data_IF_883922277223
#
_entry.id   IF_883922277223
#
_cell.length_a   1.000
_cell.length_b   1.000
_cell.length_c   1.000
_cell.angle_alpha   90.00
_cell.angle_beta   90.00
_cell.angle_gamma   90.00
#
_symmetry.space_group_name_H-M   'P 1'
#
loop_
_entity.id
_entity.type
_entity.pdbx_description
1 polymer ?
#
# COMPACT_ATOMS: atom_id res chain seq x y z
N UNK A 1 -29.72 -10.58 7.45
CA UNK A 1 -28.61 -9.55 8.44
C UNK A 1 -27.21 -10.22 7.85
N UNK A 2 -26.67 -11.50 6.83
CA UNK A 2 -25.77 -11.62 6.30
C UNK A 2 -25.18 -10.50 5.43
N UNK A 3 -25.97 -9.95 4.51
CA UNK A 3 -25.98 -8.37 4.07
C UNK A 3 -24.91 -7.52 4.59
N UNK A 4 -25.24 -7.04 5.82
CA UNK A 4 -25.09 -5.98 7.01
C UNK A 4 -23.15 -6.37 7.75
N UNK A 5 -22.92 -7.42 8.00
CA UNK A 5 -21.49 -8.23 7.62
C UNK A 5 -20.19 -8.32 6.81
N UNK A 6 -20.24 -7.97 5.62
CA UNK A 6 -19.61 -7.84 4.86
C UNK A 6 -19.45 -6.32 4.57
N UNK A 7 -20.18 -5.46 4.95
CA UNK A 7 -19.55 -3.78 4.89
C UNK A 7 -18.58 -3.45 6.03
N UNK A 8 -18.33 -4.24 7.43
CA UNK A 8 -17.73 -4.35 8.13
C UNK A 8 -16.20 -4.84 8.59
N UNK A 9 -16.50 -5.81 7.05
CA UNK A 9 -14.64 -6.39 7.14
C UNK A 9 -14.01 -5.31 6.12
N UNK A 10 -12.67 -5.15 6.86
CA UNK A 10 -12.13 -4.83 6.39
C UNK A 10 -11.25 -5.13 4.87
N UNK A 11 -11.59 -4.58 3.94
CA UNK A 11 -11.51 -4.76 2.18
C UNK A 11 -9.64 -4.56 2.23
N UNK A 12 -9.40 -3.46 2.43
CA UNK A 12 -8.18 -2.87 1.95
C UNK A 12 -7.20 -3.19 3.43
N UNK A 13 -5.86 -3.54 3.56
CA UNK A 13 -4.73 -3.23 4.31
C UNK A 13 -3.82 -2.56 3.69
N UNK A 14 -3.11 -1.71 3.67
CA UNK A 14 -2.47 -1.07 2.69
C UNK A 14 -1.14 0.06 3.60
N UNK A 15 0.06 -0.88 3.56
CA UNK A 15 1.15 -0.26 4.04
C UNK A 15 2.24 0.75 3.01
N UNK A 16 2.46 1.72 3.45
CA UNK A 16 3.56 2.64 2.68
C UNK A 16 4.80 2.80 2.78
N UNK A 17 5.85 2.67 2.10
CA UNK A 17 7.06 2.43 2.41
C UNK A 17 7.74 3.75 1.83
N UNK A 18 8.28 4.29 2.46
CA UNK A 18 8.56 6.17 1.98
C UNK A 18 9.73 5.97 2.20
N UNK A 19 10.96 6.31 1.25
CA UNK A 19 12.24 7.25 1.79
C UNK A 19 12.64 8.26 1.78
N UNK A 20 12.96 8.38 3.21
CA UNK A 20 13.28 9.74 3.73
C UNK A 20 14.69 9.78 3.48
N UNK A 21 15.72 8.93 2.89
CA UNK A 21 17.03 9.27 3.09
C UNK A 21 17.86 11.07 2.05
N UNK A 22 18.23 11.50 2.57
CA UNK A 22 19.22 12.99 2.08
C UNK A 22 18.85 13.29 0.93
N UNK A 23 19.09 12.18 -0.19
CA UNK A 23 18.51 12.66 -1.80
C UNK A 23 16.39 13.39 -2.09
N UNK A 24 15.83 12.85 -0.67
CA UNK A 24 14.42 13.00 -0.58
C UNK A 24 13.95 14.30 -0.75
N UNK A 25 15.58 15.12 -0.27
CA UNK A 25 14.97 16.47 0.70
C UNK A 25 14.68 17.35 -0.50
N UNK A 26 13.58 18.49 -0.06
CA UNK A 26 13.05 19.37 -0.65
C UNK A 26 12.02 18.96 -1.50
N UNK A 27 11.57 19.22 -3.44
CA UNK A 27 10.33 19.00 -3.72
C UNK A 27 9.84 17.38 -3.34
N UNK A 28 10.83 16.56 -3.36
CA UNK A 28 10.48 14.96 -3.33
C UNK A 28 10.00 14.65 -1.86
N UNK A 29 10.32 15.01 -1.01
CA UNK A 29 9.53 14.58 0.09
C UNK A 29 8.48 15.29 0.32
N UNK A 30 8.49 16.54 -0.09
CA UNK A 30 7.00 17.14 0.35
C UNK A 30 6.23 16.23 -1.35
N UNK A 31 5.90 16.00 -1.99
CA UNK A 31 5.54 14.99 -2.95
C UNK A 31 5.47 13.76 -2.29
N UNK A 32 6.27 12.74 -1.78
CA UNK A 32 5.70 11.45 -1.13
C UNK A 32 5.24 12.18 -0.07
N UNK A 33 4.88 13.14 0.64
CA UNK A 33 3.91 13.16 1.49
C UNK A 33 2.72 13.36 1.32
N UNK A 34 2.38 14.53 0.20
CA UNK A 34 1.28 14.32 -0.14
C UNK A 34 0.86 13.09 -0.80
N UNK A 35 1.30 12.39 -1.86
CA UNK A 35 1.33 11.49 -2.29
C UNK A 35 0.78 9.80 -0.94
N UNK A 36 1.36 10.06 -0.25
CA UNK A 36 0.73 9.56 1.12
C UNK A 36 -0.60 9.68 1.85
N UNK A 37 -0.66 11.15 1.77
CA UNK A 37 -2.09 11.67 2.41
C UNK A 37 -3.21 10.94 1.26
N UNK A 38 -2.61 11.55 -0.48
CA UNK A 38 -3.79 10.87 -1.27
C UNK A 38 -4.18 9.54 -0.75
N UNK A 39 -3.36 8.96 -1.16
CA UNK A 39 -3.90 7.38 -0.48
C UNK A 39 -4.42 7.05 0.34
N UNK A 40 -3.95 7.67 1.89
CA UNK A 40 -5.23 7.51 3.18
C UNK A 40 -6.15 8.21 2.59
N UNK A 41 -6.72 9.17 2.03
CA UNK A 41 -7.73 9.89 1.47
C UNK A 41 -8.88 8.90 1.17
N UNK A 42 -8.21 7.87 0.24
CA UNK A 42 -8.61 7.25 -0.86
C UNK A 42 -9.33 6.11 -0.24
N UNK A 43 -8.82 5.49 1.22
CA UNK A 43 -9.43 4.04 1.76
C UNK A 43 -10.86 4.52 2.75
N UNK A 44 -11.39 3.40 2.79
CA UNK A 44 -12.83 3.00 3.42
C UNK A 44 -12.15 3.51 4.93
N UNK A 45 -13.12 3.85 6.04
CA UNK A 45 -12.50 3.96 7.39
C UNK A 45 -12.48 2.70 7.89
N UNK A 46 -13.09 1.75 7.84
CA UNK A 46 -12.59 0.31 7.83
C UNK A 46 -11.48 -0.33 7.23
N UNK A 47 -10.82 -0.02 6.23
CA UNK A 47 -9.75 -0.28 5.56
C UNK A 47 -8.26 0.17 7.26
N UNK A 48 -7.31 -0.24 6.95
CA UNK A 48 -6.24 -0.55 7.55
C UNK A 48 -4.59 0.24 6.96
N UNK A 49 -4.42 1.22 7.32
CA UNK A 49 -2.87 1.70 6.80
C UNK A 49 -1.78 2.20 7.71
N UNK A 50 -1.24 1.99 7.59
CA UNK A 50 0.73 2.77 7.97
C UNK A 50 1.77 3.05 7.39
N UNK A 51 2.40 3.76 7.30
CA UNK A 51 3.25 4.56 6.89
C UNK A 51 4.65 4.30 7.21
N UNK A 52 5.47 3.38 6.75
CA UNK A 52 6.91 3.51 6.98
C UNK A 52 7.70 4.16 6.54
N UNK A 53 8.80 4.92 7.40
CA UNK A 53 9.27 6.02 6.68
C UNK A 53 11.36 5.29 6.98
N UNK A 54 12.24 5.40 6.28
CA UNK A 54 13.45 4.91 5.96
C UNK A 54 14.46 5.56 5.89
N UNK A 55 15.40 5.50 6.13
CA UNK A 55 16.59 6.20 5.52
C UNK A 55 17.86 5.07 5.62
N UNK A 56 18.66 5.25 6.73
CA UNK A 56 19.79 3.93 6.97
C UNK A 56 19.15 2.90 7.77
N UNK A 57 17.58 3.16 8.50
CA UNK A 57 17.02 2.69 9.23
C UNK A 57 15.36 2.37 8.99
N UNK A 58 14.80 1.85 9.41
CA UNK A 58 13.37 2.00 9.40
C UNK A 58 12.72 2.37 10.64
N UNK A 59 11.27 2.55 10.46
CA UNK A 59 10.99 3.37 11.88
C UNK A 59 9.20 3.47 11.26
N UNK A 60 8.37 3.08 11.69
CA UNK A 60 7.00 3.63 11.46
C UNK A 60 6.62 5.38 11.54
N UNK A 61 6.28 5.89 10.96
CA UNK A 61 5.54 7.65 10.69
C UNK A 61 4.67 7.28 11.19
N UNK A 62 3.51 6.71 10.93
CA UNK A 62 2.21 6.22 11.42
C UNK A 62 2.11 4.48 11.85
N UNK A 63 1.78 3.80 12.63
CA UNK A 63 1.64 2.19 12.76
C UNK A 63 0.56 2.27 11.83
N UNK A 64 0.22 0.81 11.93
CA UNK A 64 -0.73 -0.12 10.96
C UNK A 64 -2.35 0.41 11.95
N UNK A 65 -3.00 1.23 11.55
CA UNK A 65 -4.48 1.51 11.64
C UNK A 65 -5.16 1.51 11.36
N UNK A 66 -6.76 1.29 11.81
CA UNK A 66 -7.75 1.50 10.76
C UNK A 66 -7.61 3.21 10.18
N UNK A 67 -8.08 3.17 9.02
CA UNK A 67 -7.78 4.51 8.06
C UNK A 67 -9.12 5.66 8.16
N UNK A 68 -10.08 4.65 9.46
CA UNK A 68 -11.23 6.03 10.10
C UNK A 68 -10.43 6.84 10.76
N UNK A 69 -9.25 6.85 11.20
CA UNK A 69 -8.57 8.04 11.98
C UNK A 69 -7.36 8.56 11.19
N UNK A 70 -7.32 9.02 9.91
CA UNK A 70 -7.37 9.88 8.79
C UNK A 70 -6.55 10.69 9.45
N UNK A 71 -6.94 12.06 10.27
CA UNK A 71 -6.30 12.91 10.92
C UNK A 71 -4.82 12.69 11.64
N UNK A 72 -4.98 11.73 12.60
CA UNK A 72 -3.86 11.22 12.87
C UNK A 72 -3.03 11.24 12.00
N UNK A 73 -3.44 9.85 10.97
CA UNK A 73 -2.25 9.46 10.28
C UNK A 73 -1.65 10.66 9.08
N UNK A 74 -2.51 11.37 8.87
CA UNK A 74 -2.01 12.44 7.75
C UNK A 74 -1.90 13.61 9.02
N UNK A 75 -1.46 14.15 10.56
CA UNK A 75 -0.88 14.84 11.22
C UNK A 75 1.11 13.83 11.19
N UNK A 76 1.15 12.87 11.37
CA UNK A 76 1.93 11.84 11.70
C UNK A 76 3.33 11.36 10.47
N UNK A 77 2.27 11.86 8.97
CA UNK A 77 3.38 11.95 8.06
C UNK A 77 3.81 13.47 7.95
N UNK A 78 3.26 14.06 8.13
CA UNK A 78 3.55 15.71 8.27
C UNK A 78 4.85 15.39 8.71
N UNK A 79 4.91 15.12 9.67
CA UNK A 79 6.48 15.40 10.69
C UNK A 79 7.50 14.10 9.80
N UNK A 80 7.51 13.64 8.69
CA UNK A 80 8.80 13.18 8.18
C UNK A 80 9.45 13.91 7.79
N UNK A 81 10.83 13.93 7.77
CA UNK A 81 12.11 14.75 7.76
C UNK A 81 12.81 14.10 7.34
N UNK A 82 13.65 14.50 6.17
CA UNK A 82 14.34 13.78 5.19
C UNK A 82 15.84 13.83 5.84
N UNK A 83 16.62 12.50 5.29
CA UNK A 83 18.21 12.56 6.45
C UNK A 83 18.68 10.93 6.14
N UNK A 84 19.73 10.83 6.10
CA UNK A 84 20.54 9.71 6.33
C UNK A 84 20.85 8.74 4.93
N UNK A 85 20.93 7.50 4.99
CA UNK A 85 21.16 6.78 4.07
C UNK A 85 19.87 6.05 3.32
N UNK A 86 20.36 5.44 2.59
CA UNK A 86 19.41 3.77 2.00
C UNK A 86 19.38 2.68 2.54
N UNK A 87 18.68 2.37 3.16
CA UNK A 87 18.02 0.89 3.68
C UNK A 87 16.73 0.70 3.21
N UNK A 88 16.61 -0.05 2.74
CA UNK A 88 15.07 -0.78 1.90
C UNK A 88 14.67 -1.91 2.84
N UNK A 89 15.72 -2.97 3.24
CA UNK A 89 15.07 -4.18 3.93
C UNK A 89 14.14 -4.66 4.94
N UNK A 90 15.05 -3.07 6.27
CA UNK A 90 14.37 -3.31 7.52
C UNK A 90 12.48 -2.85 7.10
N UNK A 91 12.68 -1.90 6.24
CA UNK A 91 10.70 -0.97 6.09
C UNK A 91 10.41 -2.16 5.44
N UNK A 92 10.48 -2.95 4.45
CA UNK A 92 9.91 -4.60 3.71
C UNK A 92 9.59 -5.23 5.21
N UNK A 93 10.54 -5.37 6.06
CA UNK A 93 10.08 -6.50 7.38
C UNK A 93 9.34 -5.78 8.00
N UNK A 94 9.53 -4.42 8.44
CA UNK A 94 8.24 -3.78 9.27
C UNK A 94 7.11 -4.05 8.09
N UNK A 95 6.83 -3.86 7.56
CA UNK A 95 5.41 -4.13 6.58
C UNK A 95 4.90 -4.97 6.18
N UNK A 96 6.11 -5.87 6.50
CA UNK A 96 5.83 -7.28 6.08
C UNK A 96 5.17 -7.90 7.46
N UNK A 97 6.04 -7.83 8.74
CA UNK A 97 5.44 -8.52 9.98
C UNK A 97 3.80 -7.35 10.15
N UNK A 98 3.51 -5.96 9.83
CA UNK A 98 2.55 -5.41 10.58
C UNK A 98 1.48 -6.09 9.67
N UNK A 99 0.87 -6.10 8.03
CA UNK A 99 0.41 -6.86 7.48
C UNK A 99 -0.13 -7.97 7.70
N UNK A 100 0.91 -9.07 8.10
CA UNK A 100 0.50 -10.25 8.64
C UNK A 100 -0.59 -10.29 9.82
N UNK A 101 -0.62 -9.61 10.74
CA UNK A 101 -1.22 -9.15 11.94
C UNK A 101 -2.28 -8.26 11.50
N UNK A 102 -2.60 -7.89 10.08
CA UNK A 102 -3.89 -7.04 9.70
C UNK A 102 -4.98 -7.84 9.13
N UNK A 103 -6.30 -7.56 9.81
CA UNK A 103 -7.22 -8.33 9.84
C UNK A 103 -8.18 -7.65 7.89
N UNK A 104 -7.29 -7.39 6.99
CA UNK A 104 -7.64 -7.51 5.93
C UNK A 104 -7.71 -8.66 4.77
N UNK A 105 -8.54 -8.28 3.74
CA UNK A 105 -8.68 -9.46 2.67
C UNK A 105 -7.82 -9.02 1.87
N UNK A 106 -7.56 -8.05 1.05
CA UNK A 106 -6.24 -7.58 0.69
C UNK A 106 -5.67 -7.08 1.28
N UNK A 107 -4.20 -7.30 1.03
CA UNK A 107 -3.08 -6.93 1.50
C UNK A 107 -1.92 -6.60 0.61
N UNK A 108 -1.32 -4.74 0.66
CA UNK A 108 -0.78 -4.34 -0.39
C UNK A 108 0.47 -3.55 0.38
N UNK A 109 1.29 -3.67 -0.01
CA UNK A 109 2.56 -2.41 -0.44
C UNK A 109 2.83 -1.70 -1.33
N UNK A 110 2.62 -0.04 -1.12
CA UNK A 110 2.80 0.86 -2.39
C UNK A 110 4.84 1.38 -1.52
N UNK A 111 5.82 1.11 -2.26
CA UNK A 111 6.56 1.31 -2.14
C UNK A 111 7.80 2.25 -2.99
N UNK A 112 8.05 3.36 -2.42
CA UNK A 112 8.66 4.86 -3.33
C UNK A 112 10.21 5.18 -2.49
N UNK A 113 10.89 5.46 -3.48
CA UNK A 113 12.44 5.20 -3.54
C UNK A 113 12.98 6.13 -4.61
N UNK A 114 13.98 7.14 -4.07
CA UNK A 114 14.86 7.92 -5.45
C UNK A 114 16.50 7.33 -5.56
N UNK A 115 16.71 6.46 -4.32
CA UNK A 115 17.76 6.07 -4.19
C UNK A 115 18.33 4.43 -4.73
N UNK A 116 19.29 4.22 -4.69
CA UNK A 116 19.78 3.09 -4.45
C UNK A 116 19.92 2.68 -2.83
N UNK A 117 19.70 1.44 -2.77
CA UNK A 117 19.62 0.53 -1.08
C UNK A 117 20.97 -0.06 -1.04
N UNK A 118 21.48 -0.09 0.15
CA UNK A 118 22.36 -0.78 0.66
C UNK A 118 22.19 -2.04 0.14
N UNK A 119 22.94 -3.27 0.16
CA UNK A 119 22.85 -4.14 0.00
C UNK A 119 21.92 -5.11 0.63
N UNK A 120 20.60 -5.94 0.38
CA UNK A 120 19.94 -6.68 1.05
C UNK A 120 19.14 -7.89 0.82
N UNK A 121 18.73 -8.91 1.26
CA UNK A 121 17.80 -9.64 1.11
C UNK A 121 16.54 -9.45 0.48
N UNK A 122 16.43 -8.04 -0.61
CA UNK A 122 15.07 -8.08 -0.75
C UNK A 122 13.95 -9.03 -1.36
N UNK A 123 14.51 -9.81 -2.45
CA UNK A 123 13.55 -10.34 -3.27
C UNK A 123 13.43 -11.63 -2.28
N UNK A 124 13.88 -12.27 -1.24
CA UNK A 124 13.34 -13.47 -0.48
C UNK A 124 12.21 -12.62 0.57
N UNK A 125 12.14 -11.39 1.06
CA UNK A 125 11.76 -10.72 1.82
C UNK A 125 10.13 -10.43 1.24
N UNK A 126 10.65 -10.08 -0.08
CA UNK A 126 9.73 -10.01 -0.93
C UNK A 126 8.59 -11.16 -2.09
N UNK A 127 9.69 -12.79 -1.80
CA UNK A 127 8.90 -14.10 -1.63
C UNK A 127 8.02 -14.22 -0.67
N UNK A 128 8.45 -14.18 0.87
CA UNK A 128 7.69 -14.26 1.82
C UNK A 128 6.27 -13.28 2.02
N UNK A 129 6.57 -12.21 1.16
CA UNK A 129 4.81 -11.26 1.51
C UNK A 129 4.30 -12.09 0.33
N UNK A 130 4.29 -12.34 -1.15
CA UNK A 130 3.69 -12.67 -1.95
C UNK A 130 3.40 -14.17 -1.23
N UNK A 131 3.87 -15.29 -0.50
CA UNK A 131 3.69 -16.29 -0.27
C UNK A 131 2.57 -16.03 0.62
N UNK A 132 2.32 -14.64 1.52
CA UNK A 132 1.55 -14.32 2.40
C UNK A 132 0.27 -13.49 1.71
N UNK A 133 0.06 -13.87 0.48
CA UNK A 133 -1.12 -13.05 -0.38
C UNK A 133 -1.10 -11.34 -0.30
N UNK A 134 0.71 -11.00 -0.05
CA UNK A 134 0.60 -9.39 0.05
C UNK A 134 1.30 -9.50 -1.71
N UNK A 135 0.40 -8.09 -1.76
CA UNK A 135 0.64 -7.75 -3.45
C UNK A 135 1.47 -6.56 -2.82
N UNK A 136 3.01 -5.87 -3.96
CA UNK A 136 3.51 -5.20 -3.61
C UNK A 136 4.11 -4.25 -5.10
N UNK A 137 3.75 -2.70 -4.80
CA UNK A 137 3.86 -2.25 -6.38
C UNK A 137 4.90 -0.82 -5.76
N UNK A 138 6.15 -0.44 -6.39
CA UNK A 138 7.25 0.01 -6.61
C UNK A 138 7.32 1.28 -7.23
N UNK A 139 7.73 2.57 -7.03
CA UNK A 139 7.68 3.55 -7.79
C UNK A 139 9.40 4.37 -7.27
N UNK A 140 9.83 4.77 -8.19
CA UNK A 140 11.54 4.55 -8.83
C UNK A 140 10.90 5.83 -8.92
N UNK A 141 11.58 7.10 -8.56
CA UNK A 141 11.50 8.48 -8.56
C UNK A 141 12.81 8.80 -8.77
N UNK A 142 13.00 9.40 -10.20
CA UNK A 142 13.80 9.99 -10.85
C UNK A 142 14.94 9.22 -11.42
N UNK A 143 16.09 9.66 -11.85
CA UNK A 143 16.91 8.57 -12.44
C UNK A 143 18.32 8.00 -11.27
N UNK A 144 17.84 8.20 -9.78
CA UNK A 144 18.90 7.62 -9.70
C UNK A 144 18.53 6.14 -8.40
N UNK A 145 17.60 5.97 -8.76
CA UNK A 145 16.32 4.87 -8.19
C UNK A 145 17.18 3.60 -8.71
N UNK A 146 17.31 2.26 -7.94
CA UNK A 146 17.48 1.20 -8.50
C UNK A 146 16.51 0.44 -9.22
N UNK A 147 15.72 0.92 -10.41
CA UNK A 147 15.09 0.74 -10.78
C UNK A 147 15.08 -0.95 -11.50
N UNK A 148 16.18 -1.56 -11.31
CA UNK A 148 16.04 -2.83 -11.69
C UNK A 148 15.42 -3.87 -10.94
N UNK A 149 16.00 -3.58 -9.89
CA UNK A 149 15.90 -3.96 -8.44
C UNK A 149 13.91 -3.44 -8.08
N UNK A 150 13.64 -2.78 -8.17
CA UNK A 150 12.06 -2.18 -7.97
C UNK A 150 11.09 -3.09 -8.91
N UNK A 151 11.77 -3.50 -10.57
CA UNK A 151 10.62 -3.85 -10.98
C UNK A 151 10.97 -5.16 -10.75
N UNK A 152 11.92 -6.14 -10.37
CA UNK A 152 12.03 -7.43 -9.74
C UNK A 152 11.24 -7.80 -8.51
N UNK A 153 11.15 -6.70 -7.77
CA UNK A 153 10.15 -6.83 -6.35
C UNK A 153 8.59 -6.33 -6.57
N UNK A 154 8.38 -5.79 -7.66
CA UNK A 154 7.16 -5.37 -8.37
C UNK A 154 6.63 -6.55 -8.57
N UNK A 155 7.37 -7.18 -9.76
CA UNK A 155 7.24 -8.22 -10.31
C UNK A 155 6.60 -9.75 -9.23
N UNK A 156 7.98 -10.19 -8.06
CA UNK A 156 7.48 -11.09 -7.36
C UNK A 156 6.47 -11.07 -6.34
N UNK A 157 5.95 -9.61 -5.90
CA UNK A 157 5.18 -9.00 -5.11
C UNK A 157 3.36 -8.96 -6.13
N UNK A 158 3.53 -9.84 -7.59
CA UNK A 158 2.71 -9.72 -8.31
C UNK A 158 1.76 -8.16 -8.09
N UNK A 159 2.67 -6.69 -7.89
CA UNK A 159 2.17 -5.71 -8.37
C UNK A 159 2.69 -4.69 -9.57
N UNK A 160 2.87 -3.98 -9.65
CA UNK A 160 2.95 -2.84 -10.45
C UNK A 160 4.21 -1.99 -10.31
N UNK A 161 5.24 -1.86 -11.57
CA UNK A 161 6.29 -0.69 -11.41
C UNK A 161 6.07 0.57 -11.98
N UNK A 162 6.25 1.36 -11.33
CA UNK A 162 6.11 2.97 -11.68
C UNK A 162 7.59 4.00 -12.06
N UNK A 163 7.62 4.19 -13.15
CA UNK A 163 9.00 5.54 -13.04
C UNK A 163 8.12 7.02 -13.21
N UNK A 164 8.89 7.32 -11.72
CA UNK A 164 7.89 9.12 -12.06
C UNK A 164 9.36 9.65 -12.19
N UNK A 165 9.28 10.30 -13.34
CA UNK A 165 10.60 10.83 -13.51
C UNK A 165 10.34 12.30 -12.55
N UNK A 166 9.73 13.03 -12.43
CA UNK A 166 9.66 14.17 -11.81
C UNK A 166 8.32 13.55 -10.40
N UNK A 167 9.15 14.33 -9.41
CA UNK A 167 8.33 14.09 -7.84
C UNK A 167 6.95 14.60 -8.09
N UNK A 168 6.42 15.46 -9.26
CA UNK A 168 4.94 16.00 -9.12
C UNK A 168 3.80 14.93 -9.48
N UNK A 169 4.29 13.86 -10.07
CA UNK A 169 3.67 12.40 -10.73
C UNK A 169 3.46 11.83 -9.45
N UNK A 170 4.04 11.29 -8.26
CA UNK A 170 4.49 10.78 -7.23
C UNK A 170 2.95 10.71 -6.38
N UNK A 171 2.11 12.38 -6.11
CA UNK A 171 0.70 12.06 -5.36
C UNK A 171 -0.02 10.84 -6.98
N UNK A 172 -0.03 11.56 -7.79
CA UNK A 172 -1.04 10.65 -9.27
C UNK A 172 -0.87 9.15 -8.69
N UNK A 173 0.49 8.76 -9.07
CA UNK A 173 0.90 7.45 -9.12
C UNK A 173 0.23 6.38 -7.85
N UNK A 174 0.30 7.14 -6.52
CA UNK A 174 -0.53 6.40 -5.43
C UNK A 174 -1.80 6.65 -4.93
N UNK A 175 -1.93 7.52 -5.90
CA UNK A 175 -3.82 7.66 -6.14
C UNK A 175 -4.55 6.57 -6.58
N UNK A 176 -3.57 6.27 -7.84
CA UNK A 176 -4.19 5.08 -9.08
C UNK A 176 -3.57 4.00 -8.65
N UNK A 177 -2.75 3.58 -7.75
CA UNK A 177 -2.28 2.36 -7.10
C UNK A 177 -3.44 2.37 -6.06
N UNK A 178 -4.08 3.22 -4.91
CA UNK A 178 -4.53 2.94 -4.38
C UNK A 178 -5.69 2.36 -4.53
N UNK A 179 -6.56 2.74 -6.00
CA UNK A 179 -7.79 2.29 -6.40
C UNK A 179 -7.71 1.18 -6.79
N UNK A 180 -6.76 0.90 -7.52
CA UNK A 180 -6.59 -0.20 -8.27
C UNK A 180 -6.73 -1.63 -7.24
N UNK A 181 -5.46 -1.51 -6.12
CA UNK A 181 -5.82 -2.06 -4.88
C UNK A 181 -6.90 -2.65 -4.06
N UNK A 182 -8.03 -0.93 -4.08
CA UNK A 182 -9.32 -1.54 -3.17
C UNK A 182 -9.94 -2.23 -4.65
N UNK A 183 -10.17 -1.86 -5.96
CA UNK A 183 -11.05 -2.83 -6.67
C UNK A 183 -10.78 -3.85 -6.69
N UNK A 184 -9.67 -4.32 -6.72
CA UNK A 184 -8.92 -5.96 -6.67
C UNK A 184 -9.92 -6.47 -5.26
N UNK A 185 -9.62 -5.90 -4.27
CA UNK A 185 -10.37 -6.17 -3.15
C UNK A 185 -12.32 -6.05 -3.28
N UNK A 186 -12.80 -6.07 -4.34
CA UNK A 186 -14.24 -5.91 -4.60
C UNK A 186 -14.54 -7.37 -5.34
N UNK A 187 -13.76 -7.31 -6.70
CA UNK A 187 -13.22 -8.64 -7.46
C UNK A 187 -13.38 -9.96 -6.97
N UNK A 188 -12.71 -10.12 -5.45
CA UNK A 188 -12.76 -11.29 -5.19
C UNK A 188 -13.83 -12.09 -4.22
N UNK A 189 -15.01 -10.92 -4.59
CA UNK A 189 -16.16 -11.29 -3.52
C UNK A 189 -16.84 -12.53 -3.81
N UNK A 190 -16.42 -14.23 -3.63
CA UNK A 190 -17.58 -14.81 -4.58
C UNK A 190 -19.31 -14.40 -4.95
N UNK A 191 -19.52 -14.16 -6.88
CA UNK A 191 -20.49 -14.37 -6.58
C UNK A 191 -21.54 -15.49 -5.74
N UNK A 192 -21.97 -15.34 -5.28
CA UNK A 192 -23.42 -16.30 -4.97
C UNK A 192 -24.44 -15.57 -5.53
N UNK A 193 -24.79 -16.75 -6.53
CA UNK A 193 -26.22 -16.83 -7.21
C UNK A 193 -26.92 -16.88 -6.68
N UNK A 194 -28.09 -16.07 -6.47
CA UNK A 194 -29.27 -15.76 -5.91
C UNK A 194 -30.31 -16.63 -6.64
N UNK A 195 -30.56 -17.80 -5.52
CA UNK A 195 -31.43 -18.68 -6.25
C UNK A 195 -32.99 -18.11 -6.05
N UNK A 196 -33.23 -17.38 -7.88
CA UNK A 196 -34.61 -17.33 -7.73
C UNK A 196 -35.86 -18.40 -7.38
N UNK A 197 -36.40 -18.34 -6.45
CA UNK A 197 -37.48 -19.33 -6.05
C UNK A 197 -38.68 -18.74 -7.39
N UNK A 198 -38.84 -19.82 -8.37
CA UNK A 198 -40.52 -18.66 -9.25
C UNK A 198 -41.23 -19.03 -8.00
N UNK A 199 -41.85 -17.82 -7.96
CA UNK A 199 -43.51 -17.60 -7.69
C UNK A 199 -44.06 -19.15 -7.53
N UNK A 200 -44.73 -19.52 -6.91
CA UNK A 200 -45.94 -20.58 -7.30
C UNK A 200 -47.08 -19.50 -8.07
N UNK A 201 -47.47 -20.23 -9.61
CA UNK A 201 -48.16 -19.79 -10.15
C UNK A 201 -49.81 -20.00 -9.63
N UNK A 202 -50.49 -19.33 -8.84
CA UNK A 202 -51.52 -19.14 -8.67
C UNK A 202 -52.53 -19.85 -9.73
N UNK A 203 -52.78 -21.42 -10.00
CA UNK A 203 -53.86 -21.46 -11.09
C UNK A 203 -55.03 -21.69 -9.94
N UNK A 204 -56.03 -20.58 -10.33
CA UNK A 204 -57.37 -20.29 -9.74
C UNK A 204 -58.00 -19.63 -10.90
N UNK A 205 -59.02 -20.11 -11.35
CA UNK A 205 -60.24 -20.26 -11.80
C UNK A 205 -60.86 -19.72 -13.23
#
# INVERSE_FOLDING_TARGET
SDFERDEQTPSLGLALIVDKSGSMGGQKIEMAKKAARAAIELLSPMDYAGVVAFDSNASWAAEMQQAGNRGSIVSLISRIQPGGGTNLAPAMELAHRALERTPARIKHVIMLTDGQSQPGNFEAIARRMADANMTISTVALGNGAHTALLRRLAAIGGGRFYLAREATAVPRIFAKETVTASQSAVRELPFLPVEVRPAPFLAGV
#
